data_IF_404325995301
#
_entry.id   IF_404325995301
#
_cell.length_a   1.000
_cell.length_b   1.000
_cell.length_c   1.000
_cell.angle_alpha   90.00
_cell.angle_beta   90.00
_cell.angle_gamma   90.00
#
_symmetry.space_group_name_H-M   'P 1'
#
loop_
_entity.id
_entity.type
_entity.pdbx_description
1 polymer ?
#
# COMPACT_ATOMS: atom_id res chain seq x y z
N UNK A 1 -8.55 25.67 -5.53
CA UNK A 1 -10.03 25.05 -6.39
C UNK A 1 -10.94 25.17 -7.55
N UNK A 2 -11.18 26.30 -7.98
CA UNK A 2 -11.55 27.03 -9.11
C UNK A 2 -10.75 26.97 -10.13
N UNK A 3 -9.90 27.45 -9.65
CA UNK A 3 -8.96 27.86 -10.67
C UNK A 3 -8.21 26.39 -11.28
N UNK A 4 -8.09 25.49 -9.87
CA UNK A 4 -7.66 24.36 -10.93
C UNK A 4 -8.32 23.26 -11.70
N UNK A 5 -9.66 23.50 -10.95
CA UNK A 5 -10.77 22.95 -12.16
C UNK A 5 -10.71 23.51 -13.36
N UNK A 6 -10.62 24.83 -13.67
CA UNK A 6 -10.51 25.18 -14.61
C UNK A 6 -8.96 25.07 -15.37
N UNK A 7 -8.20 25.19 -14.87
CA UNK A 7 -6.63 24.08 -15.65
C UNK A 7 -6.90 22.83 -15.78
N UNK A 8 -7.30 22.13 -15.09
CA UNK A 8 -7.50 20.79 -15.66
C UNK A 8 -8.56 20.50 -16.97
N UNK A 9 -9.67 20.90 -16.92
CA UNK A 9 -10.56 21.52 -17.88
C UNK A 9 -10.25 21.93 -19.38
N UNK A 10 -8.98 22.51 -19.44
CA UNK A 10 -7.96 23.28 -20.04
C UNK A 10 -7.27 22.28 -20.81
N UNK A 11 -6.55 21.86 -20.05
CA UNK A 11 -5.62 20.25 -20.47
C UNK A 11 -6.04 19.52 -20.64
N UNK A 12 -7.74 18.82 -20.68
CA UNK A 12 -8.54 17.66 -21.22
C UNK A 12 -9.11 18.46 -22.84
N UNK A 13 -8.94 19.90 -22.97
CA UNK A 13 -9.58 20.58 -24.26
C UNK A 13 -8.65 20.43 -25.38
N UNK A 14 -7.58 20.27 -25.09
CA UNK A 14 -6.23 20.61 -25.87
C UNK A 14 -5.14 18.94 -26.23
N UNK A 15 -5.67 18.08 -25.56
CA UNK A 15 -5.15 16.67 -25.66
C UNK A 15 -5.94 16.06 -27.59
N UNK A 16 -4.72 16.21 -28.70
CA UNK A 16 -5.21 15.86 -29.97
C UNK A 16 -5.83 14.24 -29.69
N UNK A 17 -6.98 14.49 -30.17
CA UNK A 17 -7.26 13.12 -30.56
C UNK A 17 -6.41 12.24 -31.78
N UNK A 18 -6.34 11.24 -30.91
CA UNK A 18 -4.84 10.39 -31.83
C UNK A 18 -5.13 10.05 -33.42
N UNK A 19 -6.18 10.08 -33.57
CA UNK A 19 -6.89 9.85 -34.68
C UNK A 19 -7.46 11.26 -35.17
N UNK A 20 -6.95 11.71 -36.50
CA UNK A 20 -7.61 12.91 -37.26
C UNK A 20 -8.93 11.88 -37.99
N UNK A 21 -10.14 12.22 -37.42
CA UNK A 21 -11.19 12.04 -37.50
C UNK A 21 -12.43 11.81 -36.96
N UNK A 22 -13.52 11.99 -37.14
CA UNK A 22 -14.96 12.51 -36.27
C UNK A 22 -15.16 11.61 -35.69
N UNK A 23 -14.93 11.86 -34.26
CA UNK A 23 -15.69 11.35 -33.19
C UNK A 23 -16.69 11.24 -33.31
N UNK A 24 -17.55 9.68 -32.89
CA UNK A 24 -18.79 9.83 -32.81
C UNK A 24 -19.13 9.54 -31.08
N UNK A 25 -20.59 10.25 -31.31
CA UNK A 25 -20.93 10.83 -29.82
C UNK A 25 -21.30 9.07 -28.46
N UNK A 26 -21.11 8.43 -29.22
CA UNK A 26 -21.06 6.95 -28.26
C UNK A 26 -19.30 6.61 -28.31
N UNK A 27 -18.49 6.51 -28.74
CA UNK A 27 -17.41 6.95 -28.56
C UNK A 27 -16.41 7.29 -27.59
N UNK A 28 -17.15 9.08 -27.85
CA UNK A 28 -16.74 9.60 -26.82
C UNK A 28 -17.31 9.79 -25.45
N UNK A 29 -18.58 8.92 -25.40
CA UNK A 29 -18.95 8.08 -24.49
C UNK A 29 -18.58 7.07 -23.30
N UNK A 30 -17.58 6.30 -24.25
CA UNK A 30 -16.95 4.96 -23.44
C UNK A 30 -15.82 5.72 -22.92
N UNK A 31 -15.09 6.63 -23.93
CA UNK A 31 -13.88 7.29 -23.82
C UNK A 31 -13.44 8.52 -22.01
N UNK A 32 -15.12 8.78 -21.62
CA UNK A 32 -15.37 9.34 -20.46
C UNK A 32 -15.64 8.43 -19.74
N UNK A 33 -16.75 7.28 -19.67
CA UNK A 33 -16.57 6.42 -18.62
C UNK A 33 -15.01 5.39 -18.63
N UNK A 34 -14.12 5.46 -19.49
CA UNK A 34 -12.99 4.86 -19.23
C UNK A 34 -11.61 5.83 -18.55
N UNK A 35 -11.74 6.92 -18.61
CA UNK A 35 -11.45 8.49 -17.85
C UNK A 35 -11.83 8.05 -16.42
N UNK A 36 -13.08 8.05 -15.99
CA UNK A 36 -13.72 7.86 -14.68
C UNK A 36 -12.93 6.68 -14.33
N UNK A 37 -13.27 5.66 -14.25
CA UNK A 37 -12.59 4.12 -14.05
C UNK A 37 -11.20 4.20 -13.68
N UNK A 38 -10.51 4.96 -14.73
CA UNK A 38 -8.90 5.42 -14.32
C UNK A 38 -8.61 5.80 -13.36
N UNK A 39 -9.07 6.82 -12.85
CA UNK A 39 -9.44 7.52 -11.49
C UNK A 39 -9.42 6.77 -10.60
N UNK A 40 -10.71 5.87 -10.83
CA UNK A 40 -11.35 5.28 -9.53
C UNK A 40 -9.71 4.69 -9.49
N UNK A 41 -9.19 3.11 -10.44
CA UNK A 41 -8.57 2.42 -10.24
C UNK A 41 -7.07 3.43 -9.29
N UNK A 42 -6.61 4.51 -9.82
CA UNK A 42 -5.90 5.26 -9.50
C UNK A 42 -5.94 5.59 -8.11
N UNK A 43 -6.80 5.85 -7.60
CA UNK A 43 -6.81 6.52 -6.03
C UNK A 43 -7.26 4.62 -5.35
N UNK A 44 -7.55 3.67 -6.06
CA UNK A 44 -7.60 2.26 -5.30
C UNK A 44 -6.10 1.81 -5.02
N UNK A 45 -5.17 1.96 -6.37
CA UNK A 45 -3.55 1.63 -6.31
C UNK A 45 -3.21 2.84 -5.10
N UNK A 46 -3.33 4.12 -4.61
CA UNK A 46 -2.77 4.52 -3.95
C UNK A 46 -3.21 4.25 -2.40
N UNK A 47 -4.45 3.39 -2.08
CA UNK A 47 -4.94 3.33 -0.92
C UNK A 47 -4.35 2.33 -0.61
N UNK A 48 -4.10 1.10 -1.33
CA UNK A 48 -3.17 0.00 -1.47
C UNK A 48 -1.72 -0.02 -0.71
N UNK A 49 -1.01 1.36 -1.80
CA UNK A 49 0.03 1.58 -1.85
C UNK A 49 0.39 2.11 -0.16
N UNK A 50 -0.49 2.73 0.38
CA UNK A 50 -0.55 3.05 1.90
C UNK A 50 -0.81 2.07 2.47
N UNK A 51 -1.65 1.71 2.43
CA UNK A 51 -2.14 0.37 3.87
C UNK A 51 -0.58 -0.76 3.51
N UNK A 52 -0.07 -0.63 2.29
CA UNK A 52 1.31 -1.65 2.43
C UNK A 52 2.48 -0.85 3.50
N UNK A 53 2.54 -0.13 3.07
CA UNK A 53 3.38 0.92 3.77
C UNK A 53 3.59 0.94 5.05
N UNK A 54 1.71 1.46 5.65
CA UNK A 54 2.00 0.89 7.19
C UNK A 54 1.81 -0.44 7.94
N UNK A 55 1.09 -1.48 7.20
CA UNK A 55 1.89 -2.22 6.99
C UNK A 55 3.24 -3.38 7.55
N UNK A 56 4.02 -2.81 6.55
CA UNK A 56 5.68 -3.10 6.04
C UNK A 56 6.21 -2.29 7.35
N UNK A 57 6.02 -1.16 7.57
CA UNK A 57 6.57 -0.22 9.31
C UNK A 57 5.79 -1.03 10.45
N UNK A 58 4.55 -1.55 10.68
CA UNK A 58 4.50 -2.41 11.68
C UNK A 58 5.08 -3.56 11.71
N UNK A 59 5.39 -4.13 10.86
CA UNK A 59 6.46 -5.47 10.54
C UNK A 59 7.58 -5.61 10.89
N UNK A 60 8.20 -3.93 10.56
CA UNK A 60 9.69 -3.18 11.28
C UNK A 60 9.27 -3.05 12.53
N UNK A 61 8.92 -2.56 13.12
CA UNK A 61 8.43 -2.34 14.27
C UNK A 61 8.60 -3.39 15.44
N UNK A 62 7.57 -4.65 14.90
CA UNK A 62 7.33 -5.77 15.95
C UNK A 62 8.94 -6.39 15.65
N UNK A 63 9.87 -6.24 14.32
CA UNK A 63 10.57 -7.58 14.04
C UNK A 63 11.87 -6.41 15.41
N UNK A 64 11.96 -4.99 15.24
CA UNK A 64 12.90 -4.10 15.72
C UNK A 64 12.58 -5.12 17.29
N UNK A 65 11.39 -4.73 18.31
CA UNK A 65 10.96 -5.26 19.07
C UNK A 65 11.27 -6.51 19.75
N UNK A 66 11.29 -7.63 19.04
CA UNK A 66 11.23 -8.98 18.78
C UNK A 66 13.06 -9.09 18.93
N UNK A 67 13.86 -8.23 18.12
CA UNK A 67 14.91 -8.67 18.55
C UNK A 67 16.03 -8.11 19.83
N UNK A 68 15.36 -6.71 20.07
CA UNK A 68 15.69 -5.92 21.63
C UNK A 68 14.78 -7.27 22.69
N UNK A 69 14.16 -7.67 22.64
CA UNK A 69 13.21 -8.58 23.56
C UNK A 69 14.41 -10.10 23.74
N UNK A 70 15.00 -10.15 22.58
CA UNK A 70 15.96 -11.54 22.21
C UNK A 70 17.40 -11.23 22.78
N UNK A 71 17.43 -10.04 22.72
CA UNK A 71 19.21 -9.77 23.31
C UNK A 71 18.93 -9.19 24.68
N UNK A 72 17.68 -8.75 25.58
CA UNK A 72 17.41 -8.38 26.99
C UNK A 72 17.44 -9.70 27.77
N UNK A 73 16.81 -10.78 26.97
CA UNK A 73 16.72 -12.34 27.45
C UNK A 73 18.46 -13.26 27.65
N UNK A 74 18.70 -12.81 26.63
CA UNK A 74 20.19 -13.42 26.37
C UNK A 74 21.00 -12.62 27.74
N UNK A 75 21.32 -11.25 27.95
CA UNK A 75 21.73 -10.82 28.59
C UNK A 75 20.92 -10.91 30.60
N UNK A 76 19.75 -12.13 30.23
CA UNK A 76 19.32 -12.68 32.07
C UNK A 76 18.70 -11.31 32.63
N UNK A 77 18.08 -10.18 31.84
CA UNK A 77 17.37 -9.47 32.20
C UNK A 77 15.52 -9.92 31.91
N UNK A 78 15.20 -10.24 31.08
CA UNK A 78 14.25 -10.80 31.00
C UNK A 78 14.02 -12.89 31.15
N UNK A 79 12.90 -13.09 31.52
CA UNK A 79 13.08 -14.79 31.27
C UNK A 79 12.75 -15.33 30.11
N UNK A 80 13.34 -16.57 29.80
CA UNK A 80 14.05 -17.28 29.05
C UNK A 80 12.47 -17.81 28.01
N UNK A 81 12.47 -17.72 26.74
CA UNK A 81 11.40 -17.62 25.89
C UNK A 81 10.89 -18.94 26.14
N UNK A 82 9.97 -19.47 26.27
CA UNK A 82 9.93 -20.64 26.30
C UNK A 82 8.74 -20.63 24.83
N UNK A 83 9.18 -21.79 23.48
CA UNK A 83 9.26 -22.09 22.23
C UNK A 83 8.07 -22.97 22.10
N UNK A 84 6.65 -23.28 21.76
CA UNK A 84 5.91 -24.17 21.61
C UNK A 84 5.91 -25.08 20.52
N UNK A 85 6.96 -26.27 20.34
CA UNK A 85 7.35 -26.94 18.44
C UNK A 85 6.47 -27.70 18.28
N UNK A 86 6.01 -28.22 19.38
CA UNK A 86 4.47 -29.37 19.07
C UNK A 86 3.61 -29.16 20.56
N UNK A 87 2.16 -29.38 19.96
CA UNK A 87 1.25 -29.47 21.10
C UNK A 87 1.41 -30.23 21.42
N UNK A 88 2.00 -29.73 22.93
CA UNK A 88 2.12 -30.30 24.28
C UNK A 88 3.92 -30.44 24.34
N UNK A 89 4.30 -30.20 23.74
CA UNK A 89 5.89 -30.34 23.84
C UNK A 89 6.53 -28.27 23.38
N UNK A 90 7.43 -28.07 24.07
CA UNK A 90 8.40 -27.55 23.60
C UNK A 90 9.87 -26.95 24.83
N UNK A 91 10.27 -25.65 24.42
CA UNK A 91 11.71 -25.32 24.62
C UNK A 91 12.20 -24.16 24.91
N UNK A 92 12.70 -23.94 26.34
CA UNK A 92 12.91 -23.01 26.29
C UNK A 92 14.08 -22.06 25.11
N UNK A 93 14.22 -21.07 24.74
CA UNK A 93 14.93 -20.46 23.71
C UNK A 93 16.52 -20.65 24.77
N UNK A 94 17.48 -21.59 24.41
CA UNK A 94 18.73 -21.34 25.25
C UNK A 94 19.13 -19.82 25.22
N UNK A 95 19.72 -19.28 26.36
CA UNK A 95 20.60 -18.16 26.44
C UNK A 95 21.98 -18.48 25.78
N UNK A 96 22.38 -18.26 25.10
CA UNK A 96 23.88 -18.48 24.26
C UNK A 96 24.50 -18.12 24.65
#
# INVERSE_FOLDING_TARGET
MAEELRKQRKAGKNRPLQHGGVITVADGRKMVRQSDHKEEDAARQMLERVAKRRHNAMKRAFEAAAKAARKRRLEGILEPLYIVDSIGGGRHLRRG
#
